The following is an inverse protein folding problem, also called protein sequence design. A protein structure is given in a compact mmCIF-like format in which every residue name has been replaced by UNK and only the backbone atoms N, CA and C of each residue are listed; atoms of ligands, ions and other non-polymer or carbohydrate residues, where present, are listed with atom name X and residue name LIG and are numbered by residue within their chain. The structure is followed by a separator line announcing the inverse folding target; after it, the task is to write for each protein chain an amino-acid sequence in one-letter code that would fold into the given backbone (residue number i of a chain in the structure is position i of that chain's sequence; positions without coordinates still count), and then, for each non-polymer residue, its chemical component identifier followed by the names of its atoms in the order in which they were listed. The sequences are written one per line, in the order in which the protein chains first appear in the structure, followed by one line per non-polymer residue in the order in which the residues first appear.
data_IF_914346006220
#
_entry.id   IF_914346006220
#
_cell.length_a   1.000
_cell.length_b   1.000
_cell.length_c   1.000
_cell.angle_alpha   90.00
_cell.angle_beta   90.00
_cell.angle_gamma   90.00
#
_symmetry.space_group_name_H-M   'P 1'
#
loop_
_entity.id
_entity.type
_entity.pdbx_description
1 polymer ?
#
# COMPACT_ATOMS: atom_id res chain seq x y z
N UNK A 1 5.46 24.48 -11.78
CA UNK A 1 4.91 25.07 -10.48
C UNK A 1 3.65 24.22 -10.64
N UNK A 2 2.67 23.86 -9.66
CA UNK A 2 1.62 22.68 -9.21
C UNK A 2 0.98 24.01 -8.79
N UNK A 3 0.28 24.13 -10.01
CA UNK A 3 -1.21 24.43 -9.67
C UNK A 3 -2.79 23.40 -9.40
N UNK A 4 -3.10 24.09 -8.23
CA UNK A 4 -4.60 23.67 -7.83
C UNK A 4 -5.14 24.07 -8.03
N UNK A 5 -6.16 23.29 -9.14
CA UNK A 5 -7.80 24.29 -9.43
C UNK A 5 -8.85 24.35 -8.70
N UNK A 6 -8.52 23.53 -7.45
CA UNK A 6 -10.19 23.64 -6.63
C UNK A 6 -9.83 23.52 -5.37
N UNK A 7 -10.11 24.26 -4.22
CA UNK A 7 -9.25 23.83 -3.37
C UNK A 7 -10.82 23.36 -2.33
N UNK A 8 -10.94 22.44 -2.29
CA UNK A 8 -11.89 21.42 -0.91
C UNK A 8 -10.93 21.41 0.12
N UNK A 9 -11.84 21.22 1.14
CA UNK A 9 -11.66 20.81 2.68
C UNK A 9 -11.81 19.19 2.31
N UNK A 10 -11.52 18.61 1.72
CA UNK A 10 -11.97 16.91 1.25
C UNK A 10 -10.42 16.67 1.24
N UNK A 11 -10.76 14.92 1.12
CA UNK A 11 -9.28 14.28 0.65
C UNK A 11 -9.16 14.77 -0.32
N UNK A 12 -7.60 15.22 -0.33
CA UNK A 12 -6.72 15.33 -1.48
C UNK A 12 -6.68 14.31 -3.08
N UNK A 13 -7.39 14.78 -3.97
CA UNK A 13 -8.03 14.07 -5.15
C UNK A 13 -6.91 14.81 -6.75
N UNK A 14 -6.48 13.48 -7.28
CA UNK A 14 -5.71 13.69 -8.29
C UNK A 14 -5.81 15.08 -9.30
N UNK A 15 -7.78 15.01 -9.12
CA UNK A 15 -8.51 16.16 -10.27
C UNK A 15 -8.75 17.03 -10.19
N UNK A 16 -8.16 17.44 -8.76
CA UNK A 16 -7.79 18.84 -7.99
C UNK A 16 -6.89 19.42 -8.74
N UNK A 17 -6.18 18.91 -9.60
CA UNK A 17 -5.07 19.84 -9.81
C UNK A 17 -4.95 19.87 -11.83
N UNK A 18 -3.74 20.96 -12.03
CA UNK A 18 -3.82 20.97 -13.52
C UNK A 18 -3.44 19.69 -14.09
N UNK A 19 -3.52 19.73 -16.00
CA UNK A 19 -3.28 18.01 -16.76
C UNK A 19 -2.09 17.93 -16.13
N UNK A 20 -1.15 18.84 -16.30
CA UNK A 20 -0.06 18.69 -16.14
C UNK A 20 0.71 17.96 -14.80
N UNK A 21 0.53 17.91 -14.19
CA UNK A 21 0.79 17.61 -12.31
C UNK A 21 -0.38 16.21 -12.40
N UNK A 22 -1.50 16.31 -13.33
CA UNK A 22 -2.33 14.86 -13.26
C UNK A 22 -1.72 13.87 -13.86
N UNK A 23 -1.04 13.83 -15.02
CA UNK A 23 0.11 12.82 -15.48
C UNK A 23 0.89 12.26 -14.95
N UNK A 24 1.99 13.36 -13.97
CA UNK A 24 2.93 13.36 -13.49
C UNK A 24 2.10 12.09 -11.96
N UNK A 25 1.39 12.86 -11.19
CA UNK A 25 0.65 12.15 -10.52
C UNK A 25 0.14 10.57 -11.06
N UNK A 26 -0.48 10.33 -12.29
CA UNK A 26 -0.88 8.86 -12.84
C UNK A 26 0.53 8.17 -12.67
N UNK A 27 1.83 8.75 -13.24
CA UNK A 27 2.96 8.19 -13.74
C UNK A 27 3.49 7.71 -12.45
N UNK A 28 3.46 8.55 -10.92
CA UNK A 28 4.16 8.56 -9.68
C UNK A 28 3.14 6.99 -9.34
N UNK A 29 1.98 7.33 -9.50
CA UNK A 29 0.95 6.31 -8.89
C UNK A 29 1.33 4.72 -9.03
N UNK A 30 1.80 4.42 -10.46
CA UNK A 30 1.39 3.57 -11.43
C UNK A 30 2.78 2.80 -10.88
N UNK A 31 3.77 3.93 -10.65
CA UNK A 31 5.50 3.02 -10.55
C UNK A 31 5.83 2.67 -8.96
N UNK A 32 5.18 3.75 -8.77
CA UNK A 32 4.59 3.29 -6.66
C UNK A 32 3.78 2.13 -6.35
N UNK A 33 2.87 1.74 -6.86
CA UNK A 33 2.54 0.46 -6.79
C UNK A 33 2.87 -0.71 -7.46
N UNK A 34 3.68 -0.35 -8.59
CA UNK A 34 4.31 -1.48 -9.12
C UNK A 34 5.41 -2.14 -8.46
N UNK A 35 5.82 -1.12 -7.70
CA UNK A 35 7.17 -1.26 -6.66
C UNK A 35 6.59 -2.18 -5.32
N UNK A 36 5.72 -1.43 -4.86
CA UNK A 36 4.85 -1.88 -3.70
C UNK A 36 4.71 -2.77 -3.66
N UNK A 37 4.27 -3.53 -5.05
CA UNK A 37 3.62 -5.21 -5.14
C UNK A 37 4.89 -5.94 -5.23
N UNK A 38 5.76 -5.68 -5.83
CA UNK A 38 6.66 -6.44 -6.54
C UNK A 38 8.20 -6.59 -5.29
N UNK A 39 8.31 -5.73 -4.62
CA UNK A 39 9.17 -5.50 -3.96
C UNK A 39 9.26 -5.49 -2.16
N UNK A 40 7.77 -4.67 -1.82
CA UNK A 40 7.49 -4.75 -0.81
C UNK A 40 5.82 -4.98 -0.05
N UNK A 41 5.26 -5.84 -0.44
CA UNK A 41 3.76 -5.25 0.02
C UNK A 41 3.23 -5.35 1.02
N UNK A 42 4.12 -5.43 1.73
CA UNK A 42 3.89 -5.06 3.38
C UNK A 42 5.06 -4.47 4.10
N UNK A 43 5.21 -3.11 3.59
CA UNK A 43 6.32 -2.60 3.67
C UNK A 43 6.26 -1.82 5.19
N UNK A 44 6.70 -1.29 6.02
CA UNK A 44 7.07 -0.46 7.08
C UNK A 44 7.43 0.68 6.63
N UNK A 45 7.32 1.79 7.45
CA UNK A 45 7.00 3.55 7.32
C UNK A 45 8.58 3.71 6.18
N UNK A 46 9.53 3.12 6.72
CA UNK A 46 10.79 3.44 6.24
C UNK A 46 11.48 3.00 4.97
N UNK A 47 10.87 1.83 4.72
CA UNK A 47 10.53 1.13 3.07
C UNK A 47 9.37 1.84 2.29
N UNK A 48 7.90 1.99 2.63
CA UNK A 48 7.27 3.09 2.22
C UNK A 48 7.93 4.34 1.34
N UNK A 49 8.52 5.04 2.50
CA UNK A 49 9.22 6.14 2.12
C UNK A 49 10.38 6.25 1.12
N UNK A 50 11.06 5.52 0.99
CA UNK A 50 12.05 4.78 -0.12
C UNK A 50 11.73 4.47 -1.34
N UNK A 51 10.41 4.09 -1.30
CA UNK A 51 9.62 3.49 -2.61
C UNK A 51 8.89 5.00 -3.18
N UNK A 52 8.56 5.24 -2.27
CA UNK A 52 7.76 6.85 -2.74
C UNK A 52 9.02 7.67 -3.43
N UNK A 53 9.83 8.35 -2.90
CA UNK A 53 11.05 8.72 -3.28
C UNK A 53 11.80 8.31 -4.69
N UNK A 54 11.91 6.97 -4.73
CA UNK A 54 12.50 6.77 -5.84
C UNK A 54 11.77 6.35 -7.33
N UNK A 55 9.90 6.37 -7.17
CA UNK A 55 8.49 6.39 -7.54
C UNK A 55 8.79 7.78 -8.07
N UNK A 56 9.07 9.07 -7.07
CA UNK A 56 8.97 10.14 -7.45
C UNK A 56 9.54 10.61 -8.56
N UNK A 57 10.95 10.44 -8.32
CA UNK A 57 12.40 10.65 -8.69
C UNK A 57 12.28 10.25 -10.38
N UNK A 58 11.71 8.74 -10.01
CA UNK A 58 11.53 8.16 -11.77
C UNK A 58 10.62 8.96 -12.59
N UNK A 59 9.07 9.48 -12.40
CA UNK A 59 8.33 10.12 -12.69
C UNK A 59 8.90 11.67 -13.27
N UNK A 60 9.81 12.31 -12.21
CA UNK A 60 10.62 13.64 -12.74
C UNK A 60 11.23 13.20 -13.66
N UNK A 61 11.89 12.36 -14.29
CA UNK A 61 12.95 11.85 -15.45
C UNK A 61 11.89 11.57 -16.55
N UNK A 62 10.57 10.70 -16.21
CA UNK A 62 9.94 10.25 -17.15
C UNK A 62 8.88 11.19 -17.44
N UNK A 63 8.36 12.26 -17.23
CA UNK A 63 7.03 13.56 -17.30
C UNK A 63 7.98 14.35 -17.86
N UNK A 64 9.62 14.67 -17.62
CA UNK A 64 10.41 15.79 -17.26
C UNK A 64 9.83 17.25 -16.66
N UNK A 65 8.84 16.47 -15.92
CA UNK A 65 8.05 17.53 -14.96
C UNK A 65 9.27 17.43 -13.40
N UNK A 66 9.23 18.60 -13.25
CA UNK A 66 9.60 18.75 -11.71
C UNK A 66 9.03 19.38 -10.54
N UNK A 67 7.97 18.27 -10.18
CA UNK A 67 7.27 18.76 -9.05
C UNK A 67 7.38 18.79 -7.75
N UNK A 68 7.39 19.83 -6.69
CA UNK A 68 7.75 19.72 -5.33
C UNK A 68 6.80 18.22 -4.84
N UNK A 69 7.75 17.28 -3.76
CA UNK A 69 6.89 16.27 -3.33
C UNK A 69 6.28 17.07 -2.19
N UNK A 70 5.15 17.59 -1.77
CA UNK A 70 4.42 18.31 -1.57
C UNK A 70 3.59 17.28 -0.60
N UNK A 71 3.26 17.61 0.91
CA UNK A 71 2.28 16.46 2.20
C UNK A 71 1.12 16.17 1.36
N UNK A 72 0.33 17.12 0.52
CA UNK A 72 -0.64 16.57 -0.19
C UNK A 72 -0.60 15.84 -1.30
N UNK A 73 0.47 15.78 -2.17
CA UNK A 73 0.31 15.03 -3.18
C UNK A 73 1.17 13.41 -2.61
N UNK A 74 1.99 13.43 -1.92
CA UNK A 74 2.31 12.57 -1.21
C UNK A 74 1.11 11.87 -0.43
N UNK A 75 0.14 12.35 -0.13
CA UNK A 75 -1.13 12.23 0.85
C UNK A 75 -2.10 11.03 -0.14
N UNK A 76 -1.85 11.72 -1.35
CA UNK A 76 -2.28 11.21 -2.75
C UNK A 76 -1.56 9.56 -2.79
N UNK A 77 -0.49 9.66 -3.14
CA UNK A 77 0.14 8.40 -3.60
C UNK A 77 0.58 7.36 -2.77
N UNK A 78 0.32 7.73 -1.66
CA UNK A 78 0.49 6.56 0.12
C UNK A 78 -1.25 6.14 0.30
N UNK A 79 -2.45 7.23 0.06
CA UNK A 79 -3.66 6.21 -0.05
C UNK A 79 -3.75 5.13 -0.89
N UNK A 80 -3.86 5.98 -2.27
CA UNK A 80 -3.56 4.96 -3.49
C UNK A 80 -2.76 3.62 -2.80
N UNK A 81 -1.82 3.75 -2.60
CA UNK A 81 -0.87 2.51 -2.06
C UNK A 81 -1.79 1.53 -0.75
N UNK A 82 -2.22 2.18 0.10
CA UNK A 82 -2.97 1.45 1.08
C UNK A 82 -4.06 0.63 0.04
N UNK A 83 -4.55 1.26 -0.56
CA UNK A 83 -5.84 0.40 -1.37
C UNK A 83 -5.71 -0.66 -2.34
N UNK A 84 -4.29 -0.40 -2.52
CA UNK A 84 -4.14 -1.66 -3.72
C UNK A 84 -2.83 -2.86 -2.41
N UNK A 85 -2.76 -2.07 -1.02
CA UNK A 85 -2.53 -3.73 -0.32
C UNK A 85 -3.69 -4.11 0.20
N UNK A 86 -4.83 -3.49 0.54
CA UNK A 86 -5.96 -3.86 0.44
C UNK A 86 -6.55 -4.70 -0.03
N UNK A 87 -6.33 -4.86 -1.20
CA UNK A 87 -6.77 -5.66 -2.82
C UNK A 87 -6.12 -6.87 -2.44
N UNK A 88 -5.09 -6.24 -2.81
CA UNK A 88 -3.99 -7.56 -2.62
C UNK A 88 -4.05 -8.44 -1.44
N UNK A 89 -4.26 -7.95 -0.56
CA UNK A 89 -4.46 -8.65 1.16
C UNK A 89 -5.74 -9.86 0.58
N UNK A 90 -6.78 -9.21 0.42
CA UNK A 90 -8.54 -9.56 0.47
C UNK A 90 -8.23 -10.94 -1.05
N UNK A 91 -7.18 -10.41 -2.17
CA UNK A 91 -6.66 -12.08 -3.41
C UNK A 91 -5.84 -12.57 -2.56
N UNK A 92 -5.35 -12.42 -1.62
CA UNK A 92 -4.08 -13.66 -1.29
C UNK A 92 -4.53 -14.23 -0.14
N UNK A 93 -5.96 -13.51 0.81
CA UNK A 93 -6.15 -14.18 2.35
C UNK A 93 -6.60 -15.77 1.70
N UNK A 94 -7.32 -15.98 0.62
CA UNK A 94 -8.26 -17.18 0.33
C UNK A 94 -6.85 -18.15 -0.31
N UNK A 95 -6.10 -18.08 -0.50
CA UNK A 95 -4.64 -18.81 -1.15
C UNK A 95 -3.89 -19.09 0.18
N UNK A 96 -3.91 -17.63 0.93
CA UNK A 96 -2.24 -18.47 1.99
C UNK A 96 -3.39 -19.28 2.92
N UNK A 97 -4.38 -19.79 3.28
CA UNK A 97 -5.55 -19.89 4.22
C UNK A 97 -5.22 -21.43 3.35
N UNK A 98 -5.41 -21.63 1.99
CA UNK A 98 -5.33 -22.76 1.33
C UNK A 98 -4.01 -23.77 1.20
N UNK A 99 -2.94 -22.81 0.97
CA UNK A 99 -1.42 -23.11 1.35
C UNK A 99 -1.15 -23.46 2.72
N UNK A 100 -1.49 -22.62 3.95
CA UNK A 100 -0.94 -23.47 5.23
C UNK A 100 -1.79 -24.10 6.04
N UNK A 101 -2.85 -24.44 5.17
CA UNK A 101 -3.93 -25.53 6.19
C UNK A 101 -5.08 -24.59 6.77
N UNK A 102 -5.45 -23.30 6.50
CA UNK A 102 -6.59 -22.94 7.38
C UNK A 102 -7.64 -23.72 6.73
N UNK A 103 -8.86 -23.95 7.66
CA UNK A 103 -9.81 -24.07 7.52
C UNK A 103 -11.58 -22.75 7.99
N UNK A 104 -12.39 -23.19 6.84
CA UNK A 104 -13.33 -22.55 7.54
C UNK A 104 -14.15 -23.13 8.35
N UNK A 105 -14.32 -23.29 9.84
CA UNK A 105 -15.19 -23.60 10.20
C UNK A 105 -15.68 -23.08 11.89
N UNK A 106 -16.88 -23.26 12.27
CA UNK A 106 -17.27 -22.77 13.57
C UNK A 106 -17.09 -23.92 14.56
N UNK A 107 -16.38 -25.03 14.11
CA UNK A 107 -15.89 -25.93 15.19
C UNK A 107 -15.19 -25.72 16.11
N UNK A 108 -15.38 -25.99 17.60
CA UNK A 108 -14.06 -25.51 18.25
C UNK A 108 -12.67 -26.81 18.43
N UNK A 109 -13.21 -27.38 17.58
CA UNK A 109 -12.13 -27.95 17.00
C UNK A 109 -10.95 -27.82 16.01
N UNK A 110 -11.89 -27.14 15.08
CA UNK A 110 -10.80 -26.59 13.99
C UNK A 110 -10.53 -25.26 14.17
N UNK A 111 -11.27 -24.30 15.20
CA UNK A 111 -10.66 -23.17 15.57
C UNK A 111 -9.36 -23.34 16.63
N UNK A 112 -9.33 -24.39 17.51
CA UNK A 112 -8.05 -24.95 17.66
C UNK A 112 -7.13 -25.56 17.24
N UNK A 113 -7.10 -25.83 16.02
CA UNK A 113 -5.97 -26.13 15.45
C UNK A 113 -5.85 -25.17 14.13
N UNK A 114 -6.59 -24.28 13.70
CA UNK A 114 -6.13 -23.39 13.70
C UNK A 114 -5.19 -22.22 14.12
N UNK A 115 -6.18 -22.07 15.83
CA UNK A 115 -4.95 -21.19 16.42
C UNK A 115 -3.97 -22.04 16.46
N UNK A 116 -3.54 -23.50 16.87
CA UNK A 116 -1.87 -23.74 16.94
C UNK A 116 -1.90 -23.72 15.73
N UNK A 117 -1.85 -24.02 14.39
CA UNK A 117 -1.17 -23.37 13.13
C UNK A 117 -0.81 -22.16 13.32
N UNK A 118 -1.22 -21.28 13.64
CA UNK A 118 -1.35 -19.36 13.85
C UNK A 118 0.22 -19.30 14.73
N UNK A 119 0.05 -19.98 15.39
CA UNK A 119 1.35 -19.69 16.77
C UNK A 119 2.49 -20.46 16.24
N UNK A 120 2.34 -21.47 15.61
CA UNK A 120 3.31 -22.34 14.63
C UNK A 120 4.26 -21.65 14.00
N UNK A 121 3.05 -20.81 12.64
CA UNK A 121 3.95 -19.85 11.79
C UNK A 121 4.47 -18.03 12.39
N UNK A 122 3.67 -18.29 13.93
CA UNK A 122 4.66 -16.77 14.59
C UNK A 122 5.71 -17.20 15.10
N UNK A 123 6.44 -18.41 15.31
CA UNK A 123 7.88 -18.71 16.05
C UNK A 123 8.97 -18.88 15.06
N UNK A 124 9.67 -17.51 15.51
CA UNK A 124 10.81 -17.50 14.88
C UNK A 124 10.31 -15.78 14.22
N UNK A 125 9.04 -15.20 14.50
CA UNK A 125 8.83 -13.66 13.56
C UNK A 125 8.85 -13.19 15.22
N UNK A 126 8.95 -11.84 14.94
CA UNK A 126 9.00 -10.66 16.21
C UNK A 126 7.52 -10.73 16.41
N UNK A 127 6.48 -11.14 16.07
CA UNK A 127 5.01 -10.92 16.03
C UNK A 127 4.48 -11.07 17.34
N UNK A 128 4.72 -10.18 18.40
CA UNK A 128 4.13 -10.21 20.15
C UNK A 128 3.14 -9.66 19.59
N UNK A 129 1.65 -10.48 19.77
CA UNK A 129 0.40 -10.05 19.91
C UNK A 129 -0.03 -9.62 21.18
N UNK A 130 -0.34 -8.02 21.53
CA UNK A 130 -0.53 -8.05 23.26
C UNK A 130 -1.90 -8.10 23.16
N UNK A 131 -1.91 -9.33 24.23
CA UNK A 131 -3.21 -9.83 24.98
C UNK A 131 -3.74 -8.71 25.38
N UNK A 132 -4.71 -7.86 25.11
CA UNK A 132 -5.62 -6.92 26.06
C UNK A 132 -6.82 -7.51 26.97
#
# INVERSE_FOLDING_TARGET
KVQKLIEHEGQPCTRDYDEVTQEFMMTVIGDYHARLCAKAPMPDHIVETTILDVSWAWACKATRVNLSCTPQLVRIVTSCGLQVRGQLKTKLHPLVKAILGFHSSQSKSVIKNNWSLAEGLKEGTNFASKVR
#
